data_IF_183414496624
#
_entry.id   IF_183414496624
#
_cell.length_a   1.000
_cell.length_b   1.000
_cell.length_c   1.000
_cell.angle_alpha   90.00
_cell.angle_beta   90.00
_cell.angle_gamma   90.00
#
_symmetry.space_group_name_H-M   'P 1'
#
loop_
_entity.id
_entity.type
_entity.pdbx_description
1 polymer ?
#
# COMPACT_ATOMS: atom_id res chain seq x y z
N UNK A 1 13.90 -11.73 17.10
CA UNK A 1 13.17 -12.20 15.61
C UNK A 1 12.45 -10.85 15.12
N UNK A 2 11.39 -11.05 16.24
CA UNK A 2 10.10 -9.93 15.98
C UNK A 2 10.19 -8.37 15.76
N UNK A 3 10.66 -7.76 16.90
CA UNK A 3 11.33 -6.68 17.44
C UNK A 3 11.57 -5.81 16.62
N UNK A 4 12.90 -6.62 16.40
CA UNK A 4 14.23 -5.60 15.45
C UNK A 4 13.55 -5.34 14.07
N UNK A 5 13.00 -6.26 13.30
CA UNK A 5 11.90 -6.19 12.13
C UNK A 5 11.11 -4.93 11.94
N UNK A 6 10.57 -4.54 12.95
CA UNK A 6 8.90 -3.81 13.07
C UNK A 6 10.05 -2.62 13.47
N UNK A 7 11.01 -2.09 13.99
CA UNK A 7 12.07 -1.25 14.29
C UNK A 7 12.41 -0.42 12.82
N UNK A 8 12.75 -1.47 12.43
CA UNK A 8 13.77 -1.69 10.72
C UNK A 8 12.65 -1.01 9.60
N UNK A 9 11.57 -1.68 10.45
CA UNK A 9 10.53 -1.09 8.78
C UNK A 9 9.77 0.30 9.28
N UNK A 10 9.48 0.45 10.52
CA UNK A 10 9.46 1.71 11.02
C UNK A 10 10.40 2.91 10.71
N UNK A 11 11.49 2.76 11.01
CA UNK A 11 12.74 3.94 10.40
C UNK A 11 12.44 4.01 8.78
N UNK A 12 12.98 3.18 8.06
CA UNK A 12 12.80 2.70 6.92
C UNK A 12 11.13 3.15 6.32
N UNK A 13 10.01 3.71 6.58
CA UNK A 13 8.59 3.48 6.10
C UNK A 13 8.46 4.64 6.86
N UNK A 14 9.02 5.18 7.83
CA UNK A 14 8.43 6.46 8.80
C UNK A 14 8.85 7.45 8.27
N UNK A 15 9.98 7.57 7.46
CA UNK A 15 10.59 8.50 6.51
C UNK A 15 9.45 8.81 5.11
N UNK A 16 9.69 7.69 4.42
CA UNK A 16 8.63 7.90 3.26
C UNK A 16 6.74 8.56 3.74
N UNK A 17 6.52 7.66 4.86
CA UNK A 17 5.39 8.41 4.84
C UNK A 17 5.24 9.59 5.49
N UNK A 18 5.85 10.19 6.33
CA UNK A 18 5.82 11.96 7.06
C UNK A 18 6.02 12.36 5.28
N UNK A 19 6.58 12.23 4.19
CA UNK A 19 7.08 12.85 3.15
C UNK A 19 6.09 12.98 2.07
N UNK A 20 5.19 11.72 1.88
CA UNK A 20 4.13 11.66 1.06
C UNK A 20 3.10 12.15 1.22
N UNK A 21 2.46 12.54 2.67
CA UNK A 21 0.95 13.54 2.97
C UNK A 21 -0.06 13.13 1.83
N UNK A 22 -0.27 11.74 1.16
CA UNK A 22 -1.53 11.69 0.30
C UNK A 22 -1.88 9.90 1.16
N UNK A 23 -2.97 10.21 0.90
CA UNK A 23 -3.82 9.12 2.28
C UNK A 23 -4.32 7.51 1.31
N UNK A 24 -3.46 7.91 -0.07
CA UNK A 24 -3.89 6.79 -0.82
C UNK A 24 -2.96 6.21 -1.90
N UNK A 25 -2.39 4.66 -2.00
CA UNK A 25 -1.45 4.47 -2.51
C UNK A 25 -1.44 4.83 -3.79
N UNK A 26 -2.57 4.83 -4.40
CA UNK A 26 -2.99 5.34 -5.98
C UNK A 26 -2.68 6.81 -6.13
N UNK A 27 -2.69 7.56 -5.44
CA UNK A 27 -2.28 8.86 -5.63
C UNK A 27 -0.58 9.15 -5.38
N UNK A 28 -0.13 8.28 -5.40
CA UNK A 28 1.69 8.35 -4.59
C UNK A 28 1.82 7.84 -6.00
N UNK A 29 1.33 6.78 -6.81
CA UNK A 29 2.11 6.23 -8.24
C UNK A 29 1.30 7.47 -9.25
N UNK A 30 0.39 7.98 -8.95
CA UNK A 30 0.35 9.32 -9.80
C UNK A 30 0.75 10.49 -9.25
N UNK A 31 1.42 10.86 -8.41
CA UNK A 31 2.43 11.74 -8.03
C UNK A 31 3.90 11.35 -8.72
N UNK A 32 4.22 10.33 -8.45
CA UNK A 32 5.39 9.43 -9.13
C UNK A 32 5.39 9.62 -11.23
N UNK A 33 4.46 9.20 -11.67
CA UNK A 33 4.58 8.97 -12.93
C UNK A 33 3.82 10.30 -13.81
N UNK A 34 2.90 11.52 -13.28
CA UNK A 34 1.95 12.53 -13.78
C UNK A 34 1.02 11.96 -14.51
N UNK A 35 0.61 10.67 -14.66
CA UNK A 35 -0.47 10.80 -15.27
C UNK A 35 -1.53 9.88 -15.06
N UNK A 36 -2.67 10.06 -15.50
CA UNK A 36 -3.88 9.89 -15.44
C UNK A 36 -4.34 8.47 -15.49
N UNK A 37 -3.60 7.51 -16.47
CA UNK A 37 -3.73 6.12 -16.44
C UNK A 37 -3.05 5.32 -15.24
N UNK A 38 -1.87 6.12 -14.76
CA UNK A 38 -0.86 5.34 -13.77
C UNK A 38 -2.11 5.23 -12.57
N UNK A 39 -2.66 6.10 -12.61
CA UNK A 39 -3.70 6.95 -11.48
C UNK A 39 -5.20 5.99 -11.50
N UNK A 40 -5.35 5.26 -12.66
CA UNK A 40 -6.63 4.46 -12.91
C UNK A 40 -6.15 2.79 -12.53
N UNK A 41 -4.79 2.39 -13.10
CA UNK A 41 -4.17 1.23 -13.05
C UNK A 41 -3.93 1.17 -11.56
N UNK A 42 -3.44 2.00 -10.69
CA UNK A 42 -3.12 1.61 -9.37
C UNK A 42 -4.32 1.53 -8.71
N UNK A 43 -5.77 2.32 -8.70
CA UNK A 43 -6.94 2.02 -7.93
C UNK A 43 -7.53 0.46 -8.60
N UNK A 44 -7.26 0.04 -9.55
CA UNK A 44 -7.71 -1.14 -10.15
C UNK A 44 -7.05 -2.25 -9.05
N UNK A 45 -5.40 -2.34 -8.92
CA UNK A 45 -4.85 -3.43 -8.52
C UNK A 45 -4.83 -2.57 -7.07
N UNK A 46 -5.43 -1.86 -5.86
CA UNK A 46 -5.50 -1.82 -4.82
C UNK A 46 -7.02 -2.48 -4.55
N UNK A 47 -8.01 -2.59 -5.40
CA UNK A 47 -9.16 -2.93 -5.30
C UNK A 47 -8.76 -4.34 -5.73
N UNK A 48 -8.06 -5.29 -6.38
CA UNK A 48 -8.00 -6.45 -6.25
C UNK A 48 -7.19 -7.48 -4.92
N UNK A 49 -6.38 -6.21 -4.90
CA UNK A 49 -5.48 -6.61 -3.88
C UNK A 49 -6.50 -7.06 -1.94
N UNK A 50 -7.58 -5.76 -2.05
CA UNK A 50 -8.30 -5.83 -1.37
C UNK A 50 -9.43 -7.05 -1.37
N UNK A 51 -9.68 -7.43 -2.15
CA UNK A 51 -10.67 -8.84 -2.28
C UNK A 51 -9.65 -9.87 -2.55
N UNK A 52 -8.48 -10.45 -2.75
CA UNK A 52 -7.47 -11.40 -2.64
C UNK A 52 -7.58 -11.85 -1.37
N UNK A 53 -7.46 -10.33 -0.17
CA UNK A 53 -6.55 -10.40 1.30
C UNK A 53 -8.11 -11.05 2.24
N UNK A 54 -9.27 -10.51 1.40
CA UNK A 54 -11.07 -10.60 2.31
C UNK A 54 -10.95 -12.00 1.95
N UNK A 55 -10.88 -12.75 0.47
CA UNK A 55 -11.17 -13.99 0.06
C UNK A 55 -9.91 -14.85 1.02
N UNK A 56 -8.75 -14.68 1.05
CA UNK A 56 -7.75 -15.26 1.83
C UNK A 56 -8.37 -15.23 3.71
N UNK A 57 -8.67 -13.93 4.49
CA UNK A 57 -9.04 -14.46 5.61
C UNK A 57 -10.49 -14.95 5.56
N UNK A 58 -11.72 -15.31 4.32
CA UNK A 58 -12.52 -15.68 4.81
C UNK A 58 -12.12 -17.07 5.12
N UNK A 59 -11.07 -17.87 4.04
CA UNK A 59 -10.55 -18.92 3.87
C UNK A 59 -9.84 -19.29 5.20
N UNK A 60 -9.13 -18.65 5.84
CA UNK A 60 -8.28 -18.74 7.17
C UNK A 60 -9.09 -18.79 8.30
N UNK A 61 -10.61 -18.03 8.23
CA UNK A 61 -11.38 -18.19 9.46
C UNK A 61 -11.99 -19.44 9.72
N UNK A 62 -11.71 -20.45 8.66
CA UNK A 62 -12.41 -22.00 8.16
C UNK A 62 -11.25 -23.41 8.56
#
# INVERSE_FOLDING_TARGET
>A
GWTGGYVLLLILLGGQIRRFGKYTAAEFVEARFDSPAARFIAAVITILITLIYCVAQYKGIG
#
